data_IF_003482232170
#
_entry.id   IF_003482232170
#
_cell.length_a   1.000
_cell.length_b   1.000
_cell.length_c   1.000
_cell.angle_alpha   90.00
_cell.angle_beta   90.00
_cell.angle_gamma   90.00
#
_symmetry.space_group_name_H-M   'P 1'
#
loop_
_entity.id
_entity.type
_entity.pdbx_description
1 polymer ?
#
# COMPACT_ATOMS: atom_id res chain seq x y z
N UNK A 1 -6.48 16.08 9.08
CA UNK A 1 -6.28 16.39 7.60
C UNK A 1 -5.60 14.97 7.02
N UNK A 2 -5.44 14.53 5.93
CA UNK A 2 -4.92 13.21 4.99
C UNK A 2 -6.00 12.93 5.14
N UNK A 3 -7.63 12.49 5.45
CA UNK A 3 -8.20 11.78 5.24
C UNK A 3 -8.87 11.65 4.45
N UNK A 4 -8.90 10.34 3.90
CA UNK A 4 -9.67 9.95 2.95
C UNK A 4 -11.03 9.29 3.50
N UNK A 5 -12.09 9.51 2.56
CA UNK A 5 -13.45 9.50 2.75
C UNK A 5 -14.31 9.35 1.62
N UNK A 6 -15.66 8.59 1.43
CA UNK A 6 -16.27 7.78 0.54
C UNK A 6 -17.43 8.97 0.05
N UNK A 7 -17.91 9.10 -0.89
CA UNK A 7 -19.34 9.43 -1.09
C UNK A 7 -20.26 9.01 -0.49
N UNK A 8 -20.52 7.61 -0.54
CA UNK A 8 -21.81 6.84 0.45
C UNK A 8 -21.30 7.22 1.95
N UNK A 9 -20.19 7.71 2.31
CA UNK A 9 -20.27 7.81 3.86
C UNK A 9 -21.12 9.12 4.08
N UNK A 10 -21.96 9.69 3.41
CA UNK A 10 -23.03 11.13 3.74
C UNK A 10 -24.40 10.58 2.88
N UNK A 11 -25.20 9.47 2.91
CA UNK A 11 -25.76 9.06 2.30
C UNK A 11 -27.34 9.31 2.67
N UNK A 12 -26.68 9.41 4.31
CA UNK A 12 -27.69 9.67 5.43
C UNK A 12 -28.13 11.77 5.36
N UNK A 13 -27.46 11.77 5.19
CA UNK A 13 -27.40 13.62 4.78
C UNK A 13 -28.41 14.65 3.23
N UNK A 14 -28.42 13.71 2.54
CA UNK A 14 -29.41 13.95 1.44
C UNK A 14 -29.49 12.57 0.25
N UNK A 15 -30.23 12.84 -0.68
CA UNK A 15 -29.83 11.98 -2.30
C UNK A 15 -28.45 12.12 -2.56
N UNK A 16 -28.25 10.64 -2.89
CA UNK A 16 -27.18 10.86 -4.05
C UNK A 16 -26.53 11.27 -4.94
N UNK A 17 -27.66 12.35 -6.11
CA UNK A 17 -27.53 13.35 -6.67
C UNK A 17 -26.88 14.68 -6.25
N UNK A 18 -27.67 15.00 -4.37
CA UNK A 18 -27.25 16.09 -4.17
C UNK A 18 -25.97 15.84 -3.15
N UNK A 19 -25.29 14.94 -3.04
CA UNK A 19 -24.11 14.68 -2.26
C UNK A 19 -23.16 14.72 -3.40
N UNK A 20 -23.70 14.30 -4.40
CA UNK A 20 -22.35 14.69 -6.19
C UNK A 20 -22.32 15.58 -6.14
N UNK A 21 -23.10 16.57 -6.41
CA UNK A 21 -23.02 17.81 -6.74
C UNK A 21 -21.85 18.65 -5.76
N UNK A 22 -22.52 18.49 -4.52
CA UNK A 22 -21.70 19.28 -3.30
C UNK A 22 -20.33 18.66 -3.72
N UNK A 23 -19.66 17.49 -3.23
CA UNK A 23 -18.78 16.91 -3.27
C UNK A 23 -18.03 17.52 -4.85
N UNK A 24 -18.35 17.42 -6.01
CA UNK A 24 -18.02 18.38 -6.95
C UNK A 24 -17.60 19.77 -6.79
N UNK A 25 -18.47 20.47 -6.01
CA UNK A 25 -18.46 22.11 -5.52
C UNK A 25 -16.90 21.99 -4.90
N UNK A 26 -16.88 20.92 -3.87
CA UNK A 26 -16.19 21.65 -2.73
C UNK A 26 -14.72 20.98 -3.59
N UNK A 27 -14.68 19.89 -4.63
CA UNK A 27 -13.41 19.57 -5.36
C UNK A 27 -13.20 21.15 -6.41
N UNK A 28 -13.88 21.46 -7.10
CA UNK A 28 -13.92 23.12 -7.50
C UNK A 28 -13.31 24.07 -6.86
N UNK A 29 -14.07 24.02 -5.41
CA UNK A 29 -12.76 25.16 -4.84
C UNK A 29 -11.83 24.78 -4.03
N UNK A 30 -11.09 23.43 -4.43
CA UNK A 30 -9.84 23.22 -4.20
C UNK A 30 -10.10 22.61 -2.29
N UNK A 31 -11.32 22.40 -1.82
CA UNK A 31 -11.81 22.53 -0.39
C UNK A 31 -11.06 20.72 0.11
N UNK A 32 -11.53 19.96 -0.84
CA UNK A 32 -11.31 18.45 -1.23
C UNK A 32 -10.93 18.03 -2.11
N UNK A 33 -9.95 17.17 -2.29
CA UNK A 33 -9.61 16.18 -3.13
C UNK A 33 -10.41 15.19 -3.87
N UNK A 34 -10.49 14.95 -5.36
CA UNK A 34 -10.97 13.43 -5.52
C UNK A 34 -10.05 12.72 -5.67
N UNK A 35 -9.72 11.71 -5.14
CA UNK A 35 -8.68 10.49 -5.49
C UNK A 35 -8.85 9.58 -6.98
N UNK A 36 -10.23 9.08 -6.63
CA UNK A 36 -10.66 8.41 -7.83
C UNK A 36 -12.08 8.30 -7.64
N UNK A 37 -12.96 8.37 -8.31
CA UNK A 37 -14.48 7.91 -8.65
C UNK A 37 -15.15 7.28 -7.37
N UNK A 38 -15.35 7.92 -6.80
CA UNK A 38 -16.42 8.33 -5.20
C UNK A 38 -15.51 8.27 -3.98
N UNK A 39 -13.95 8.48 -4.51
CA UNK A 39 -12.95 8.30 -3.24
C UNK A 39 -12.87 10.15 -2.90
N UNK A 40 -12.60 10.82 -2.06
CA UNK A 40 -12.23 12.27 -1.71
C UNK A 40 -10.93 11.79 -0.79
N UNK A 41 -10.26 12.58 -0.40
CA UNK A 41 -9.37 13.35 0.62
C UNK A 41 -9.53 15.01 0.89
N UNK A 42 -9.71 15.06 2.01
CA UNK A 42 -9.02 16.62 2.96
C UNK A 42 -7.76 16.79 2.73
N UNK A 43 -7.53 17.48 2.11
CA UNK A 43 -6.04 17.75 1.76
C UNK A 43 -5.19 18.05 3.03
N UNK A 44 -4.15 17.28 2.99
CA UNK A 44 -2.75 17.94 4.37
C UNK A 44 -2.07 19.02 3.03
N UNK A 45 -1.60 20.89 3.59
CA UNK A 45 -0.87 21.31 3.41
C UNK A 45 -0.02 21.15 3.98
N UNK A 46 1.71 21.46 3.37
CA UNK A 46 2.82 21.68 3.51
C UNK A 46 3.38 22.69 3.51
N UNK A 47 3.00 23.53 4.22
CA UNK A 47 3.63 24.89 4.15
C UNK A 47 5.04 25.08 4.49
N UNK A 48 5.89 24.02 5.39
CA UNK A 48 6.82 24.32 6.02
C UNK A 48 8.03 24.26 4.83
N UNK A 49 7.91 22.87 4.15
CA UNK A 49 8.77 22.72 3.48
C UNK A 49 8.74 23.35 1.62
N UNK A 50 7.48 23.90 1.67
CA UNK A 50 7.01 24.27 0.30
C UNK A 50 6.19 23.25 -0.55
N UNK A 51 5.70 22.41 -0.10
CA UNK A 51 5.31 21.37 -1.26
C UNK A 51 3.63 21.47 -1.59
N UNK A 52 3.19 22.39 -0.64
CA UNK A 52 1.66 22.45 -1.19
C UNK A 52 0.97 21.43 -0.57
N UNK A 53 0.00 21.16 -1.91
CA UNK A 53 -0.58 20.03 -1.58
C UNK A 53 0.07 18.40 -1.62
N UNK A 54 -1.03 17.81 -0.29
CA UNK A 54 0.05 16.63 -0.38
C UNK A 54 -0.99 15.42 -0.39
N UNK A 55 -0.77 14.47 -1.77
CA UNK A 55 -2.02 13.79 -2.28
C UNK A 55 -1.54 12.43 -1.56
N UNK A 56 -2.33 11.92 -1.04
CA UNK A 56 -2.08 10.26 -0.39
C UNK A 56 -1.62 9.16 -1.32
N UNK A 57 -1.05 8.33 -0.47
CA UNK A 57 -0.49 7.70 -1.23
C UNK A 57 -1.06 6.30 -1.67
N UNK A 58 -0.64 5.36 -2.79
CA UNK A 58 -1.66 4.50 -2.92
C UNK A 58 -1.62 3.23 -2.29
N UNK A 59 -0.69 3.21 -0.73
CA UNK A 59 -0.79 2.59 0.26
C UNK A 59 -2.19 3.15 0.72
N UNK A 60 -2.28 4.36 1.23
CA UNK A 60 -3.32 4.69 2.30
C UNK A 60 -4.48 4.94 1.65
N UNK A 61 -4.48 4.72 0.00
CA UNK A 61 -5.97 4.89 -0.75
C UNK A 61 -6.14 3.45 -0.74
N UNK A 62 -5.23 2.30 -1.00
CA UNK A 62 -5.51 0.70 -0.65
C UNK A 62 -5.87 0.03 0.78
N UNK A 63 -5.46 1.05 1.82
CA UNK A 63 -5.89 0.53 2.96
C UNK A 63 -6.86 1.02 3.41
N UNK A 64 -7.41 2.32 3.19
CA UNK A 64 -9.02 3.00 3.27
C UNK A 64 -10.06 2.08 2.93
N UNK A 65 -9.69 1.66 1.95
CA UNK A 65 -10.33 0.56 0.47
C UNK A 65 -10.54 -0.69 1.47
N UNK A 66 -9.66 -1.12 1.97
CA UNK A 66 -9.31 -2.32 2.40
C UNK A 66 -10.35 -2.58 3.78
N UNK A 67 -9.76 -1.15 5.07
CA UNK A 67 -10.65 -0.96 5.51
C UNK A 67 -12.59 -1.23 5.76
N UNK A 68 -13.02 -0.55 4.74
CA UNK A 68 -14.41 -0.24 4.06
C UNK A 68 -15.31 -1.69 3.59
N UNK A 69 -14.06 -2.59 2.89
CA UNK A 69 -14.86 -3.87 2.78
C UNK A 69 -14.13 -4.99 3.58
N UNK A 70 -13.91 -4.80 4.86
CA UNK A 70 -13.46 -5.23 5.84
C UNK A 70 -12.62 -6.79 5.32
N UNK A 71 -11.63 -5.84 4.39
CA UNK A 71 -10.39 -6.91 3.80
C UNK A 71 -9.22 -6.66 4.07
N UNK A 72 -8.50 -7.87 4.13
CA UNK A 72 -6.86 -7.71 4.41
C UNK A 72 -6.05 -7.39 3.28
N UNK A 73 -5.26 -6.75 3.11
CA UNK A 73 -4.34 -6.23 1.63
C UNK A 73 -2.96 -6.45 1.95
N UNK A 74 -1.84 -7.09 1.20
CA UNK A 74 -0.62 -6.95 1.33
C UNK A 74 0.00 -6.45 -0.04
N UNK A 75 0.69 -5.48 0.22
CA UNK A 75 1.47 -5.33 -1.44
C UNK A 75 2.45 -5.66 -1.98
N UNK A 76 2.60 -5.82 -3.47
CA UNK A 76 3.37 -6.88 -3.59
C UNK A 76 4.26 -6.46 -5.03
N UNK A 77 5.19 -7.06 -5.59
CA UNK A 77 5.93 -6.50 -6.99
C UNK A 77 6.57 -5.37 -6.31
N UNK A 78 6.50 -4.32 -7.50
CA UNK A 78 7.50 -3.20 -7.22
C UNK A 78 7.09 -2.02 -6.49
N UNK A 79 5.69 -2.07 -6.79
CA UNK A 79 5.51 -1.39 -5.22
C UNK A 79 5.72 -1.51 -3.57
N UNK A 80 6.77 -3.23 -3.54
CA UNK A 80 7.05 -3.41 -2.47
C UNK A 80 8.91 -3.20 -2.37
N UNK A 81 9.44 -3.63 -3.51
CA UNK A 81 10.31 -3.11 -3.62
C UNK A 81 10.47 -1.52 -3.36
N UNK A 82 9.59 -0.05 -3.84
CA UNK A 82 9.79 1.31 -3.75
C UNK A 82 9.77 1.37 -2.20
N UNK A 83 8.64 0.76 -1.50
CA UNK A 83 8.77 1.00 -0.17
C UNK A 83 9.65 0.76 0.66
N UNK A 84 10.44 -0.71 0.13
CA UNK A 84 11.74 -0.88 1.30
C UNK A 84 13.11 -0.20 0.02
N UNK A 85 12.97 0.20 -0.43
CA UNK A 85 13.81 1.09 -0.62
C UNK A 85 15.12 0.93 -1.89
N UNK A 86 14.68 -0.42 -2.32
CA UNK A 86 15.09 -1.54 -3.15
C UNK A 86 14.98 -1.61 -4.97
N UNK A 87 14.29 -0.18 -4.86
CA UNK A 87 14.17 -0.09 -6.31
C UNK A 87 13.48 1.96 -6.11
N UNK A 88 13.98 2.25 -7.23
CA UNK A 88 13.80 3.92 -6.57
C UNK A 88 12.27 4.20 -7.92
N UNK A 89 11.83 3.03 -8.73
CA UNK A 89 10.82 2.99 -9.79
C UNK A 89 9.71 2.96 -8.66
N UNK A 90 8.72 4.60 -9.03
CA UNK A 90 7.33 4.52 -8.48
C UNK A 90 6.63 3.96 -9.14
N UNK A 91 5.41 2.77 -9.05
CA UNK A 91 5.44 1.68 -9.84
C UNK A 91 3.50 2.91 -10.42
N UNK A 92 3.38 3.08 -11.35
CA UNK A 92 2.53 3.26 -12.40
C UNK A 92 0.83 2.46 -11.63
N UNK A 93 1.10 1.34 -11.29
CA UNK A 93 0.05 0.72 -11.21
C UNK A 93 0.87 -0.13 -10.14
N UNK A 94 -0.20 -0.02 -8.65
CA UNK A 94 0.44 -0.23 -6.91
C UNK A 94 -0.36 -1.94 -7.47
N UNK A 95 -0.06 -2.74 -6.68
CA UNK A 95 -0.47 -4.18 -6.74
C UNK A 95 -0.58 -4.67 -5.22
N UNK A 96 -1.80 -4.61 -4.86
CA UNK A 96 -2.23 -5.68 -3.61
C UNK A 96 -2.80 -6.77 -3.95
N UNK A 97 -2.70 -7.80 -2.96
CA UNK A 97 -3.20 -9.05 -2.49
C UNK A 97 -3.74 -8.81 -1.50
N UNK A 98 -5.07 -9.60 -1.95
CA UNK A 98 -6.49 -9.08 -0.88
C UNK A 98 -7.08 -10.63 -0.56
N UNK A 99 -7.88 -10.72 0.65
CA UNK A 99 -9.32 -11.85 0.51
C UNK A 99 -10.45 -11.55 -0.01
N UNK A 100 -10.62 -10.32 -0.55
CA UNK A 100 -11.36 -9.76 -0.79
C UNK A 100 -11.90 -9.67 -2.63
N UNK A 101 -12.60 -8.99 -2.94
CA UNK A 101 -12.75 -8.69 -4.49
C UNK A 101 -11.70 -8.49 -5.45
N UNK A 102 -11.18 -9.11 -6.46
CA UNK A 102 -10.26 -8.80 -7.29
C UNK A 102 -11.36 -7.67 -8.28
N UNK A 103 -10.32 -6.26 -8.21
CA UNK A 103 -10.39 -5.21 -8.55
C UNK A 103 -9.83 -3.89 -8.85
N UNK A 104 -10.05 -3.03 -9.92
CA UNK A 104 -9.12 -2.43 -10.29
C UNK A 104 -9.29 -0.85 -10.09
N UNK A 105 -8.88 -0.04 -9.58
CA UNK A 105 -9.18 1.39 -9.91
C UNK A 105 -8.40 2.46 -10.25
N UNK A 106 -8.85 3.37 -10.89
CA UNK A 106 -7.84 4.04 -11.97
C UNK A 106 -8.15 5.53 -10.56
N UNK A 107 -7.03 5.68 -10.48
CA UNK A 107 -6.54 6.53 -9.24
C UNK A 107 -6.02 8.26 -10.18
N UNK A 108 -6.11 9.28 -9.64
CA UNK A 108 -5.63 10.57 -9.67
C UNK A 108 -4.29 10.65 -10.56
N UNK A 109 -3.52 11.39 -11.52
CA UNK A 109 -2.21 11.59 -11.96
C UNK A 109 -2.01 10.40 -12.83
N UNK A 110 -2.66 9.65 -13.62
CA UNK A 110 -2.41 8.72 -14.51
C UNK A 110 -1.90 7.18 -13.92
N UNK A 111 -2.29 6.67 -12.43
CA UNK A 111 -1.90 5.85 -11.59
C UNK A 111 -3.06 4.49 -11.59
N UNK A 112 -3.24 3.68 -11.00
CA UNK A 112 -3.99 2.45 -10.84
C UNK A 112 -3.46 1.76 -9.94
N UNK A 113 -4.27 1.46 -8.75
CA UNK A 113 -4.52 0.60 -7.61
C UNK A 113 -5.41 -0.57 -8.17
N UNK A 114 -4.61 -1.96 -8.37
CA UNK A 114 -5.12 -3.20 -8.52
C UNK A 114 -4.99 -4.30 -7.02
N UNK A 115 -6.46 -4.82 -7.20
CA UNK A 115 -6.33 -5.66 -5.94
C UNK A 115 -6.47 -6.85 -7.08
N UNK A 116 -5.83 -8.44 -5.94
CA UNK A 116 -5.68 -9.64 -6.86
C UNK A 116 -6.13 -10.20 -5.54
N UNK A 117 -7.03 -11.30 -6.03
CA UNK A 117 -7.41 -12.06 -4.55
C UNK A 117 -7.09 -13.38 -4.51
N UNK A 118 -6.36 -13.64 -3.13
CA UNK A 118 -4.96 -14.44 -3.08
C UNK A 118 -5.89 -15.25 -1.93
N UNK A 119 -5.21 -16.62 -1.73
CA UNK A 119 -4.90 -17.73 -0.29
C UNK A 119 -4.85 -16.97 0.73
N UNK A 120 -5.36 -16.84 2.06
CA UNK A 120 -5.32 -16.79 2.80
C UNK A 120 -3.63 -16.55 3.86
N UNK A 121 -3.04 -18.09 3.31
CA UNK A 121 -1.30 -17.82 3.58
C UNK A 121 -0.94 -16.81 3.12
N UNK A 122 -1.07 -15.71 2.24
CA UNK A 122 -0.49 -14.80 1.78
C UNK A 122 -1.11 -14.16 2.43
N UNK A 123 -1.98 -13.59 3.02
CA UNK A 123 -2.20 -12.76 3.97
C UNK A 123 -2.25 -12.69 5.49
N UNK A 124 -1.23 -13.72 6.38
CA UNK A 124 -0.79 -14.46 7.37
C UNK A 124 0.27 -13.98 8.05
N UNK A 125 0.42 -12.42 7.23
CA UNK A 125 1.85 -11.95 7.88
C UNK A 125 1.51 -11.21 9.40
N UNK A 126 2.21 -11.38 10.24
CA UNK A 126 2.14 -10.56 11.54
C UNK A 126 3.06 -9.57 11.15
N UNK A 127 4.49 -9.76 10.78
CA UNK A 127 4.93 -8.53 10.59
C UNK A 127 5.12 -8.07 9.69
N UNK A 128 5.18 -6.42 9.53
CA UNK A 128 4.83 -5.71 8.29
C UNK A 128 6.08 -5.84 7.68
N UNK A 129 7.48 -5.53 8.30
CA UNK A 129 8.51 -5.56 7.52
C UNK A 129 9.09 -6.85 6.61
N UNK A 130 8.76 -8.21 7.36
CA UNK A 130 8.83 -9.38 6.59
C UNK A 130 8.24 -9.61 6.09
N UNK A 131 7.20 -9.39 5.50
CA UNK A 131 5.48 -9.42 4.48
C UNK A 131 6.01 -8.45 3.36
N UNK A 132 6.54 -7.30 3.84
CA UNK A 132 7.33 -6.55 2.44
C UNK A 132 8.38 -7.21 2.11
N UNK A 133 9.12 -7.51 2.99
CA UNK A 133 10.64 -8.35 1.92
C UNK A 133 10.52 -9.46 1.25
N UNK A 134 9.05 -10.11 2.05
CA UNK A 134 9.34 -11.38 1.24
C UNK A 134 8.37 -11.10 -0.02
N UNK A 135 7.37 -10.16 -0.29
CA UNK A 135 6.88 -9.69 -1.17
C UNK A 135 7.69 -9.48 -2.23
N UNK A 136 8.75 -8.07 -1.87
CA UNK A 136 9.72 -7.56 -3.04
C UNK A 136 10.54 -8.85 -3.19
N UNK A 137 11.11 -9.56 -2.55
CA UNK A 137 12.31 -11.05 -2.80
C UNK A 137 11.71 -11.71 -3.42
N UNK A 138 10.44 -11.80 -3.66
CA UNK A 138 8.96 -13.44 -4.47
C UNK A 138 9.33 -12.00 -5.94
N UNK A 139 9.22 -10.88 -6.15
CA UNK A 139 9.07 -9.91 -7.31
C UNK A 139 10.16 -10.26 -8.18
N UNK A 140 12.03 -10.05 -7.02
CA UNK A 140 12.83 -9.92 -7.99
C UNK A 140 13.47 -11.07 -8.72
N UNK A 141 12.93 -12.55 -7.75
CA UNK A 141 13.11 -13.97 -8.12
C UNK A 141 14.59 -14.22 -7.53
N UNK A 142 14.91 -15.32 -6.61
CA UNK A 142 16.04 -15.70 -6.23
C UNK A 142 17.44 -15.67 -7.51
N UNK A 143 17.44 -15.99 -8.35
CA UNK A 143 18.58 -15.62 -8.92
C UNK A 143 19.08 -14.17 -9.17
N UNK A 144 17.92 -13.47 -9.11
CA UNK A 144 18.27 -11.87 -9.86
C UNK A 144 18.58 -10.75 -8.25
N UNK A 145 18.57 -11.56 -7.28
CA UNK A 145 18.78 -10.63 -5.73
C UNK A 145 20.69 -10.52 -6.26
N UNK A 146 20.68 -9.09 -6.03
CA UNK A 146 21.80 -8.63 -5.63
C UNK A 146 22.78 -8.20 -4.22
N UNK A 147 24.03 -8.18 -3.73
CA UNK A 147 24.49 -8.16 -2.95
C UNK A 147 23.87 -6.58 -2.21
N UNK A 148 24.15 -5.97 -2.84
CA UNK A 148 23.65 -5.25 -2.73
C UNK A 148 21.91 -4.47 -1.81
N UNK A 149 21.09 -5.25 -2.55
CA UNK A 149 20.03 -5.65 -1.49
C UNK A 149 19.93 -6.87 -0.92
N UNK A 150 20.46 -7.14 -0.60
CA UNK A 150 20.92 -8.63 0.98
C UNK A 150 21.05 -7.86 1.65
N UNK A 151 22.20 -6.53 1.34
CA UNK A 151 22.60 -6.13 2.45
C UNK A 151 21.77 -5.35 3.21
N UNK A 152 21.25 -4.45 1.87
CA UNK A 152 20.23 -3.11 2.21
C UNK A 152 18.93 -4.10 3.38
N UNK A 153 18.58 -5.33 3.19
CA UNK A 153 17.56 -6.35 3.67
C UNK A 153 17.77 -6.57 4.78
N UNK A 154 19.35 -6.84 5.28
CA UNK A 154 19.97 -7.20 6.21
C UNK A 154 19.62 -6.01 7.00
N UNK A 155 20.03 -4.53 6.61
CA UNK A 155 20.25 -3.06 7.56
C UNK A 155 18.23 -3.19 7.94
N UNK A 156 17.44 -3.58 7.57
CA UNK A 156 16.27 -2.87 7.92
C UNK A 156 15.60 -3.95 8.92
N UNK A 157 16.19 -5.07 8.03
CA UNK A 157 15.37 -6.65 9.29
C UNK A 157 16.15 -6.17 10.99
N UNK A 158 17.36 -5.74 10.87
CA UNK A 158 18.18 -5.67 11.98
C UNK A 158 17.85 -4.53 12.76
N UNK A 159 16.93 -3.53 12.23
CA UNK A 159 16.04 -2.66 13.11
C UNK A 159 14.92 -3.40 13.80
N UNK A 160 14.38 -4.40 13.53
CA UNK A 160 13.19 -5.05 14.13
C UNK A 160 13.50 -6.20 14.82
N UNK A 161 12.84 -6.52 15.87
CA UNK A 161 13.29 -7.48 16.92
C UNK A 161 13.04 -8.69 16.23
N UNK A 162 14.07 -9.91 16.34
CA UNK A 162 14.34 -10.89 15.48
C UNK A 162 13.01 -11.70 15.73
N UNK A 163 12.71 -12.01 17.14
CA UNK A 163 11.58 -12.83 17.47
C UNK A 163 10.11 -12.80 17.09
N UNK A 164 9.66 -11.06 16.20
CA UNK A 164 8.65 -10.81 15.87
C UNK A 164 8.71 -11.19 13.88
N UNK A 165 9.76 -10.61 13.52
CA UNK A 165 10.65 -11.57 12.13
C UNK A 165 9.89 -12.99 12.35
N UNK A 166 10.65 -13.63 12.77
CA UNK A 166 10.97 -14.88 12.70
C UNK A 166 9.79 -15.85 12.80
N UNK A 167 8.77 -15.32 13.47
CA UNK A 167 7.42 -16.05 13.57
C UNK A 167 6.58 -16.55 11.77
N UNK A 168 7.17 -15.58 11.35
CA UNK A 168 6.71 -15.18 9.82
C UNK A 168 7.32 -16.61 8.86
N UNK A 169 8.57 -17.00 9.19
CA UNK A 169 9.67 -17.38 8.41
C UNK A 169 8.78 -18.36 7.83
N UNK A 170 7.63 -19.20 8.50
CA UNK A 170 6.90 -20.61 8.11
C UNK A 170 6.05 -20.60 6.95
N UNK A 171 5.71 -18.82 6.64
CA UNK A 171 4.92 -18.10 5.14
C UNK A 171 6.07 -18.37 3.91
N UNK A 172 7.14 -18.25 3.99
CA UNK A 172 8.34 -17.48 3.50
C UNK A 172 8.55 -19.05 2.88
N UNK A 173 9.21 -18.89 1.09
CA UNK A 173 9.54 -20.08 0.75
C UNK A 173 10.93 -19.82 1.25
N UNK A 174 11.68 -21.14 1.14
CA UNK A 174 12.85 -21.77 1.31
C UNK A 174 14.02 -20.56 1.75
N UNK A 175 14.15 -20.16 -0.10
CA UNK A 175 15.27 -19.34 -0.16
C UNK A 175 15.43 -17.92 0.13
N UNK A 176 14.01 -17.77 0.85
CA UNK A 176 14.25 -16.45 1.36
C UNK A 176 14.09 -16.36 2.69
N UNK A 177 13.46 -17.45 3.20
CA UNK A 177 13.60 -17.71 4.69
C UNK A 177 15.13 -17.71 5.41
N UNK A 178 16.01 -18.36 4.43
CA UNK A 178 17.47 -18.38 4.78
C UNK A 178 17.90 -16.81 4.37
N UNK A 179 17.59 -16.29 3.81
CA UNK A 179 18.09 -14.53 3.84
C UNK A 179 18.08 -13.74 4.71
N UNK A 180 16.57 -14.65 4.95
CA UNK A 180 16.00 -13.54 6.62
C UNK A 180 16.41 -13.90 7.74
N UNK A 181 16.96 -15.33 8.07
CA UNK A 181 17.77 -16.23 9.37
C UNK A 181 19.06 -15.28 8.94
N UNK A 182 19.93 -15.50 7.74
CA UNK A 182 21.72 -14.81 7.83
C UNK A 182 21.56 -13.47 8.33
N UNK A 183 20.24 -12.33 8.22
CA UNK A 183 20.43 -11.52 8.70
C UNK A 183 20.50 -11.08 10.30
N UNK A 184 20.22 -12.51 11.13
CA UNK A 184 20.44 -11.91 12.52
C UNK A 184 21.83 -13.16 12.77
N UNK A 185 22.50 -13.78 12.02
CA UNK A 185 23.42 -14.12 12.29
C UNK A 185 24.85 -13.50 12.38
#
# INVERSE_FOLDING_TARGET
RGKIFFADDFLDFGSSDAIRQTLLRLTKSGVIIRVAQGIYCYPEIDETLGLGVIYPTDIQIAEALAERSHSKIVPTGDYALNVLGLSTQVPLNSVFLTNGKSRRISVSGNRSITFKNTAPRNLAFTNRLAMLVNSALKSIKNVNVTTKQTDHIYYLLRQEKKENVLVDLKLMPVWIRKIVQNAYE
#
